data_IF_832933336850
#
_entry.id   IF_832933336850
#
_cell.length_a   1.000
_cell.length_b   1.000
_cell.length_c   1.000
_cell.angle_alpha   90.00
_cell.angle_beta   90.00
_cell.angle_gamma   90.00
#
_symmetry.space_group_name_H-M   'P 1'
#
loop_
_entity.id
_entity.type
_entity.pdbx_description
1 polymer ?
#
# COMPACT_ATOMS: atom_id res chain seq x y z
N UNK A 1 -13.89 -14.58 -27.75
CA UNK A 1 -12.73 -15.57 -27.51
C UNK A 1 -11.94 -14.98 -26.60
N UNK A 2 -11.31 -13.44 -27.54
CA UNK A 2 -10.79 -12.34 -26.95
C UNK A 2 -10.53 -11.29 -25.74
N UNK A 3 -11.99 -11.13 -25.59
CA UNK A 3 -12.32 -10.36 -24.36
C UNK A 3 -12.44 -11.27 -22.97
N UNK A 4 -12.28 -12.41 -23.42
CA UNK A 4 -12.35 -13.48 -22.23
C UNK A 4 -10.76 -13.41 -21.38
N UNK A 5 -9.75 -13.54 -22.67
CA UNK A 5 -8.72 -12.94 -22.09
C UNK A 5 -8.26 -11.57 -21.53
N UNK A 6 -8.40 -10.77 -22.18
CA UNK A 6 -8.42 -9.03 -21.89
C UNK A 6 -9.03 -9.30 -20.13
N UNK A 7 -10.31 -9.64 -20.03
CA UNK A 7 -11.02 -9.82 -18.80
C UNK A 7 -9.88 -10.59 -17.79
N UNK A 8 -9.14 -11.96 -17.95
CA UNK A 8 -8.65 -12.68 -17.03
C UNK A 8 -7.31 -11.89 -16.82
N UNK A 9 -6.68 -11.35 -17.91
CA UNK A 9 -5.56 -10.67 -17.56
C UNK A 9 -5.73 -9.24 -16.50
N UNK A 10 -6.41 -8.85 -16.55
CA UNK A 10 -6.79 -7.72 -15.78
C UNK A 10 -7.26 -8.34 -14.62
N UNK A 11 -7.88 -9.47 -14.08
CA UNK A 11 -8.39 -9.85 -12.81
C UNK A 11 -6.71 -10.21 -12.41
N UNK A 12 -6.12 -10.70 -13.15
CA UNK A 12 -5.05 -11.51 -12.49
C UNK A 12 -3.99 -10.19 -11.73
N UNK A 13 -4.04 -9.14 -12.69
CA UNK A 13 -2.97 -7.83 -12.26
C UNK A 13 -4.20 -7.14 -11.23
N UNK A 14 -4.96 -7.56 -10.55
CA UNK A 14 -5.96 -7.15 -9.47
C UNK A 14 -5.70 -8.54 -8.02
N UNK A 15 -5.11 -9.44 -8.77
CA UNK A 15 -4.93 -10.34 -7.97
C UNK A 15 -3.21 -10.36 -7.20
N UNK A 16 -2.48 -9.96 -8.32
CA UNK A 16 -1.34 -9.08 -7.24
C UNK A 16 -1.09 -8.47 -7.06
N UNK A 17 -1.58 -7.11 -7.31
CA UNK A 17 -1.74 -5.54 -7.03
C UNK A 17 -2.44 -5.90 -4.95
N UNK A 18 -2.88 -7.03 -4.41
CA UNK A 18 -3.30 -7.59 -3.47
C UNK A 18 -2.47 -8.02 -2.49
N UNK A 19 -1.30 -8.27 -2.92
CA UNK A 19 -0.78 -9.04 -1.91
C UNK A 19 0.92 -7.96 -1.61
N UNK A 20 1.06 -6.84 -1.91
CA UNK A 20 1.63 -5.49 -0.89
C UNK A 20 1.20 -4.50 -1.44
N UNK A 21 0.53 -3.78 -0.35
CA UNK A 21 -0.42 -2.39 -0.11
C UNK A 21 0.37 -1.94 0.61
N UNK A 22 0.22 -0.41 0.96
CA UNK A 22 0.31 0.43 1.64
C UNK A 22 -0.56 0.66 2.85
N UNK A 23 -0.04 0.92 3.71
CA UNK A 23 -1.17 0.76 5.37
C UNK A 23 -0.93 2.71 5.53
N UNK A 24 -0.54 3.48 4.37
CA UNK A 24 -0.83 4.84 5.14
C UNK A 24 -1.89 5.15 5.30
N UNK A 25 -2.98 4.94 4.74
CA UNK A 25 -4.30 5.25 5.41
C UNK A 25 -4.51 4.64 6.86
N UNK A 26 -4.51 3.95 7.37
CA UNK A 26 -4.48 3.31 8.44
C UNK A 26 -3.32 4.49 9.39
N UNK A 27 -2.71 4.11 8.72
CA UNK A 27 -1.14 4.90 10.16
C UNK A 27 -1.67 6.84 10.27
N UNK A 28 -2.35 7.27 9.04
CA UNK A 28 -2.77 8.06 9.39
C UNK A 28 -4.08 8.77 10.44
N UNK A 29 -4.75 8.16 10.06
CA UNK A 29 -5.94 7.82 11.03
C UNK A 29 -5.51 7.41 12.41
N UNK A 30 -4.58 6.72 12.56
CA UNK A 30 -3.98 5.91 13.92
C UNK A 30 -3.69 7.16 14.76
N UNK A 31 -2.52 8.10 13.84
CA UNK A 31 -2.16 9.47 14.32
C UNK A 31 -3.07 10.61 14.31
N UNK A 32 -4.24 10.32 13.46
CA UNK A 32 -4.95 11.80 13.33
C UNK A 32 -4.61 12.77 12.63
N UNK A 33 -3.49 12.59 11.67
CA UNK A 33 -3.08 13.72 10.67
C UNK A 33 -4.11 13.32 9.21
N UNK A 34 -4.18 14.88 9.00
CA UNK A 34 -4.96 15.06 7.35
C UNK A 34 -3.83 14.74 6.31
N UNK A 35 -4.87 14.35 4.98
CA UNK A 35 -4.31 14.60 4.11
C UNK A 35 -3.12 15.72 3.67
N UNK A 36 -3.79 16.53 3.50
CA UNK A 36 -3.33 17.95 3.82
C UNK A 36 -1.99 18.32 4.30
N UNK A 37 -2.11 17.82 5.80
CA UNK A 37 -0.79 17.93 6.50
C UNK A 37 0.61 17.30 6.09
N UNK A 38 -0.37 15.82 5.54
CA UNK A 38 1.07 15.11 5.04
C UNK A 38 1.38 15.93 3.59
N UNK A 39 0.62 16.29 2.96
CA UNK A 39 0.80 16.57 1.46
C UNK A 39 2.09 17.91 1.47
N UNK A 40 1.77 18.67 2.58
CA UNK A 40 1.79 20.24 2.81
C UNK A 40 3.67 19.63 3.14
N UNK A 41 3.66 19.07 4.24
CA UNK A 41 5.62 18.30 4.91
C UNK A 41 6.05 17.92 3.50
N UNK A 42 4.99 16.96 2.53
CA UNK A 42 6.06 15.88 1.02
C UNK A 42 6.32 17.38 0.14
N UNK A 43 5.46 18.40 0.75
CA UNK A 43 5.47 18.93 -1.11
C UNK A 43 4.74 18.80 -2.50
N UNK A 44 3.83 17.92 -2.04
CA UNK A 44 3.69 17.07 -2.84
C UNK A 44 1.14 17.85 -2.42
N UNK A 45 0.82 17.57 -3.81
CA UNK A 45 -0.71 17.77 -3.67
C UNK A 45 -1.63 17.13 -2.23
N UNK A 46 -2.42 17.29 -2.23
CA UNK A 46 -3.59 16.66 -1.93
C UNK A 46 -3.84 15.48 -2.66
N UNK A 47 -4.10 15.29 -3.68
CA UNK A 47 -4.38 14.47 -4.92
C UNK A 47 -3.86 13.12 -4.99
N UNK A 48 -1.92 13.92 -4.96
CA UNK A 48 -1.35 12.74 -4.15
C UNK A 48 -1.22 11.66 -3.10
N UNK A 49 -1.14 12.48 -1.89
CA UNK A 49 -1.72 11.38 -0.89
C UNK A 49 -2.60 10.81 -1.21
N UNK A 50 -4.04 11.25 -1.52
CA UNK A 50 -5.41 10.59 -1.88
C UNK A 50 -5.04 9.43 -2.43
N UNK A 51 -4.05 9.23 -3.56
CA UNK A 51 -3.90 8.51 -4.74
C UNK A 51 -2.97 7.63 -3.69
N UNK A 52 -2.18 7.83 -3.48
CA UNK A 52 -1.34 6.69 -2.45
C UNK A 52 -2.49 6.11 -1.23
N UNK A 53 -3.15 6.89 -0.52
CA UNK A 53 -4.42 6.09 0.84
C UNK A 53 -4.75 5.29 -0.30
N UNK A 54 -5.47 5.17 -1.10
CA UNK A 54 -6.36 4.38 -1.71
C UNK A 54 -5.60 3.98 -2.77
N UNK A 55 -4.17 3.44 -2.43
CA UNK A 55 -3.21 2.54 -3.66
C UNK A 55 -3.71 2.01 -4.93
N UNK A 56 -3.88 3.58 -5.31
CA UNK A 56 -4.07 3.76 -7.00
C UNK A 56 -2.58 3.97 -7.27
N UNK A 57 -1.66 4.85 -7.11
CA UNK A 57 -0.36 5.11 -6.98
C UNK A 57 0.33 4.47 -6.00
N UNK A 58 1.76 3.91 -6.18
CA UNK A 58 2.49 3.86 -4.82
C UNK A 58 3.18 4.54 -4.58
N UNK A 59 3.90 5.11 -3.41
CA UNK A 59 4.59 6.24 -2.88
C UNK A 59 6.38 5.64 -3.29
N UNK A 60 7.23 6.37 -4.31
CA UNK A 60 8.47 5.60 -4.41
C UNK A 60 8.84 5.34 -3.24
N UNK A 61 10.28 4.10 -2.69
CA UNK A 61 11.18 4.01 -1.50
C UNK A 61 11.65 5.43 -0.72
N UNK A 62 11.99 6.76 -1.68
CA UNK A 62 12.26 7.63 -1.06
C UNK A 62 11.01 8.45 -0.12
N UNK A 63 9.76 8.37 -1.07
CA UNK A 63 8.66 9.28 -0.70
C UNK A 63 8.08 8.22 1.12
N UNK A 64 8.15 6.78 0.70
CA UNK A 64 7.83 5.75 1.95
C UNK A 64 9.01 6.05 3.47
N UNK A 65 9.76 6.28 3.00
CA UNK A 65 11.06 6.69 4.03
C UNK A 65 10.55 7.97 4.45
N UNK A 66 10.70 9.23 4.03
CA UNK A 66 10.24 10.10 4.40
C UNK A 66 8.69 9.96 5.00
N UNK A 67 7.90 9.83 4.49
CA UNK A 67 6.36 9.49 5.27
C UNK A 67 6.71 8.67 6.60
N UNK A 68 7.58 7.58 6.57
CA UNK A 68 7.63 6.98 7.61
C UNK A 68 8.68 8.18 8.83
N UNK A 69 9.63 8.66 8.50
CA UNK A 69 10.40 10.26 9.56
C UNK A 69 9.19 10.65 9.85
N UNK A 70 8.52 10.96 9.01
CA UNK A 70 7.58 12.33 9.15
C UNK A 70 6.23 11.70 10.14
N UNK A 71 6.12 10.54 9.95
CA UNK A 71 5.25 10.15 10.81
C UNK A 71 5.36 9.17 12.22
N UNK A 72 7.15 9.36 12.23
CA UNK A 72 7.39 8.83 13.25
C UNK A 72 6.86 7.34 13.54
N UNK A 73 7.46 6.49 12.44
CA UNK A 73 6.60 4.85 12.61
C UNK A 73 7.64 4.13 11.89
N UNK A 74 7.91 2.91 12.00
CA UNK A 74 8.92 2.15 11.68
C UNK A 74 8.18 1.69 9.78
N UNK A 75 9.09 2.18 8.94
CA UNK A 75 8.31 1.58 7.31
C UNK A 75 7.82 0.09 7.15
N UNK A 76 7.79 -1.11 8.45
CA UNK A 76 7.46 -1.89 7.99
C UNK A 76 5.61 -1.68 8.38
N UNK A 77 5.35 -0.67 9.33
CA UNK A 77 3.86 -0.44 9.67
C UNK A 77 3.09 0.01 8.41
N UNK A 78 4.05 0.78 7.62
CA UNK A 78 3.33 1.42 6.50
C UNK A 78 2.93 0.64 5.38
N UNK A 79 3.32 -0.93 5.61
CA UNK A 79 3.45 -1.58 4.35
C UNK A 79 2.23 -2.87 5.36
N UNK A 80 1.56 -3.88 4.05
CA UNK A 80 0.57 -4.35 4.18
C UNK A 80 0.96 -6.02 3.66
N UNK A 81 1.82 -6.43 4.32
CA UNK A 81 2.66 -8.00 3.88
C UNK A 81 1.80 -9.18 4.30
N UNK A 82 1.08 -9.92 3.07
CA UNK A 82 -0.12 -11.12 3.27
C UNK A 82 1.54 -12.36 2.57
N UNK A 83 2.39 -12.81 3.50
CA UNK A 83 3.13 -13.76 3.32
C UNK A 83 2.17 -15.32 3.31
N UNK A 84 1.15 -15.18 4.04
CA UNK A 84 0.34 -16.75 3.93
C UNK A 84 -1.00 -16.63 2.81
N UNK A 85 -1.10 -15.97 1.31
CA UNK A 85 -1.77 -16.05 1.03
C UNK A 85 -1.09 -17.41 -0.58
N UNK A 86 0.35 -17.98 -0.29
CA UNK A 86 0.32 -19.11 -0.46
C UNK A 86 0.90 -20.45 -0.33
N UNK A 87 -0.63 -21.40 0.06
CA UNK A 87 -0.25 -21.79 0.92
C UNK A 87 0.76 -23.14 0.53
N UNK A 88 1.97 -23.30 1.42
CA UNK A 88 3.14 -24.28 0.47
C UNK A 88 3.71 -24.12 1.78
N UNK A 89 3.47 -23.32 3.31
CA UNK A 89 4.23 -24.10 4.44
C UNK A 89 3.32 -24.27 4.99
N UNK A 90 2.10 -25.64 5.34
CA UNK A 90 1.65 -25.82 6.61
C UNK A 90 3.39 -27.29 6.58
N UNK A 91 3.48 -26.39 7.92
CA UNK A 91 4.57 -27.43 8.78
C UNK A 91 3.51 -28.62 9.32
N UNK A 92 3.47 -29.69 8.90
CA UNK A 92 3.03 -30.87 9.63
C UNK A 92 3.95 -30.72 10.59
N UNK A 93 3.74 -30.68 11.87
CA UNK A 93 4.43 -31.36 13.29
C UNK A 93 3.48 -31.09 14.30
N UNK A 94 3.04 -31.81 14.17
CA UNK A 94 2.41 -32.72 15.24
C UNK A 94 1.37 -34.44 15.00
#
# INVERSE_FOLDING_TARGET
MFIFAHTINKQMEQMTKKNCQNRIRVVLADKQITNRWLADQMGVTDMTVSRWKTNKIQPSMSQFVEIARLLQVDIKDLLEVDFNKNGVFSTNNN
#
